data_IF_683076820954
#
_entry.id   IF_683076820954
#
_cell.length_a   1.000
_cell.length_b   1.000
_cell.length_c   1.000
_cell.angle_alpha   90.00
_cell.angle_beta   90.00
_cell.angle_gamma   90.00
#
_symmetry.space_group_name_H-M   'P 1'
#
loop_
_entity.id
_entity.type
_entity.pdbx_description
1 polymer ?
#
# COMPACT_ATOMS: atom_id res chain seq x y z
N UNK A 1 -19.23 33.29 -49.71
CA UNK A 1 -20.30 33.67 -48.83
C UNK A 1 -20.88 32.79 -47.47
N UNK A 2 -21.50 31.43 -48.44
CA UNK A 2 -22.19 30.33 -47.16
C UNK A 2 -21.55 30.36 -46.01
N UNK A 3 -20.08 30.76 -45.57
CA UNK A 3 -19.59 30.38 -44.33
C UNK A 3 -20.30 31.11 -43.77
N UNK A 4 -20.07 32.87 -43.95
CA UNK A 4 -19.71 34.08 -43.42
C UNK A 4 -21.25 34.50 -43.00
N UNK A 5 -22.27 33.63 -43.12
CA UNK A 5 -23.51 33.72 -43.40
C UNK A 5 -23.97 32.62 -41.87
N UNK A 6 -23.35 31.46 -42.12
CA UNK A 6 -23.38 30.44 -41.05
C UNK A 6 -22.67 31.27 -40.09
N UNK A 7 -21.57 31.24 -39.64
CA UNK A 7 -21.15 32.09 -38.80
C UNK A 7 -21.69 33.43 -37.90
N UNK A 8 -21.93 34.67 -38.89
CA UNK A 8 -22.99 35.43 -38.61
C UNK A 8 -23.97 35.17 -37.76
N UNK A 9 -24.92 33.57 -38.15
CA UNK A 9 -25.74 32.96 -37.56
C UNK A 9 -25.50 32.61 -36.04
N UNK A 10 -24.24 31.57 -36.10
CA UNK A 10 -24.10 31.31 -34.70
C UNK A 10 -23.17 32.33 -34.07
N UNK A 11 -23.04 33.71 -34.70
CA UNK A 11 -22.56 34.74 -33.23
C UNK A 11 -23.65 35.43 -33.25
N UNK A 12 -24.85 35.64 -33.62
CA UNK A 12 -25.77 36.13 -33.62
C UNK A 12 -26.43 35.15 -32.31
N UNK A 13 -26.40 33.64 -32.56
CA UNK A 13 -27.35 33.21 -31.58
C UNK A 13 -26.57 32.94 -30.01
N UNK A 14 -25.12 32.95 -30.43
CA UNK A 14 -24.60 32.82 -29.27
C UNK A 14 -24.81 34.42 -28.50
N UNK A 15 -24.36 35.76 -29.10
CA UNK A 15 -25.15 36.65 -28.32
C UNK A 15 -26.66 36.68 -27.83
N UNK A 16 -27.40 36.34 -28.39
CA UNK A 16 -28.83 36.21 -27.86
C UNK A 16 -28.46 35.23 -26.63
N UNK A 17 -27.71 33.94 -26.37
CA UNK A 17 -27.45 33.07 -25.60
C UNK A 17 -26.61 33.96 -24.65
N UNK A 18 -25.91 34.82 -24.70
CA UNK A 18 -24.84 35.29 -23.74
C UNK A 18 -25.13 35.50 -22.12
N UNK A 19 -26.82 36.52 -22.29
CA UNK A 19 -27.70 36.82 -20.60
C UNK A 19 -28.04 35.29 -20.09
N UNK A 20 -28.48 33.97 -20.90
CA UNK A 20 -28.92 33.11 -20.49
C UNK A 20 -27.82 31.84 -20.13
N UNK A 21 -26.66 32.23 -20.34
CA UNK A 21 -25.50 30.92 -20.33
C UNK A 21 -25.25 30.76 -18.94
N UNK A 22 -25.69 32.25 -18.05
CA UNK A 22 -24.52 32.25 -16.89
C UNK A 22 -25.63 31.74 -15.96
N UNK A 23 -26.82 30.97 -15.87
CA UNK A 23 -27.56 29.85 -14.68
C UNK A 23 -26.96 28.64 -15.41
N UNK A 24 -26.74 28.47 -16.63
CA UNK A 24 -27.08 26.62 -17.60
C UNK A 24 -25.31 26.66 -16.68
N UNK A 25 -24.58 27.47 -16.57
CA UNK A 25 -23.11 27.35 -16.62
C UNK A 25 -22.64 27.03 -15.15
N UNK A 26 -23.54 28.05 -14.08
CA UNK A 26 -24.17 27.81 -12.41
C UNK A 26 -24.36 26.16 -12.59
N UNK A 27 -25.50 25.71 -12.96
CA UNK A 27 -26.35 24.39 -13.03
C UNK A 27 -24.92 23.54 -13.04
N UNK A 28 -24.41 23.40 -14.12
CA UNK A 28 -24.04 22.23 -14.81
C UNK A 28 -22.59 22.56 -13.81
N UNK A 29 -21.79 23.35 -13.50
CA UNK A 29 -20.52 23.31 -12.17
C UNK A 29 -20.77 23.10 -11.14
N UNK A 30 -22.46 23.12 -10.57
CA UNK A 30 -22.88 22.78 -9.44
C UNK A 30 -22.68 21.45 -9.90
N UNK A 31 -23.50 20.56 -10.91
CA UNK A 31 -23.46 19.34 -10.61
C UNK A 31 -22.45 18.65 -11.33
N UNK A 32 -21.44 19.08 -11.34
CA UNK A 32 -19.54 18.43 -11.66
C UNK A 32 -19.30 18.78 -10.00
N UNK A 33 -19.33 19.64 -9.39
CA UNK A 33 -18.67 19.07 -7.85
C UNK A 33 -19.90 18.31 -7.18
N UNK A 34 -21.02 18.00 -7.14
CA UNK A 34 -21.60 16.91 -6.78
C UNK A 34 -22.99 16.32 -7.43
N UNK A 35 -23.35 15.43 -8.17
CA UNK A 35 -24.35 15.00 -8.90
C UNK A 35 -26.08 15.41 -7.99
N UNK A 36 -26.53 16.27 -8.37
CA UNK A 36 -28.10 16.79 -8.25
C UNK A 36 -28.01 18.04 -7.57
N UNK A 37 -27.02 18.87 -6.98
CA UNK A 37 -26.87 20.54 -6.65
C UNK A 37 -26.88 21.44 -7.93
N UNK A 38 -26.67 21.29 -9.31
CA UNK A 38 -27.68 21.80 -10.14
C UNK A 38 -28.78 21.66 -10.21
N UNK A 39 -29.71 20.15 -10.26
CA UNK A 39 -30.70 20.38 -10.36
C UNK A 39 -31.54 20.85 -9.29
N UNK A 40 -30.92 21.17 -7.79
CA UNK A 40 -31.29 21.89 -6.79
C UNK A 40 -31.69 23.15 -7.06
N UNK A 41 -30.62 23.34 -7.76
CA UNK A 41 -30.53 25.17 -8.45
C UNK A 41 -31.28 25.33 -8.98
N UNK A 42 -31.99 24.42 -9.84
CA UNK A 42 -33.08 24.51 -10.92
C UNK A 42 -34.32 24.24 -10.10
N UNK A 43 -34.45 24.83 -8.88
CA UNK A 43 -35.44 24.18 -8.23
C UNK A 43 -35.88 22.34 -8.62
N UNK A 44 -35.43 21.97 -9.24
CA UNK A 44 -35.99 20.23 -9.22
C UNK A 44 -35.23 19.11 -7.53
N UNK A 45 -35.96 19.65 -6.79
CA UNK A 45 -35.12 19.38 -5.24
C UNK A 45 -35.82 17.44 -5.26
N UNK A 46 -36.52 17.30 -5.87
CA UNK A 46 -37.05 15.68 -6.02
C UNK A 46 -36.26 14.73 -6.91
N UNK A 47 -35.12 15.66 -7.98
CA UNK A 47 -34.66 15.04 -8.94
C UNK A 47 -33.16 14.61 -7.78
N UNK A 48 -32.82 16.30 -7.42
CA UNK A 48 -31.96 16.21 -6.50
C UNK A 48 -31.05 15.08 -5.02
N UNK A 49 -32.41 15.07 -4.69
CA UNK A 49 -32.76 14.13 -3.36
C UNK A 49 -32.69 12.52 -3.60
N UNK A 50 -33.39 12.16 -5.16
CA UNK A 50 -33.00 10.85 -5.69
C UNK A 50 -31.35 10.44 -6.16
N UNK A 51 -30.50 11.74 -6.89
CA UNK A 51 -28.77 11.81 -6.82
C UNK A 51 -28.41 11.69 -5.95
N UNK A 52 -29.29 12.24 -4.89
CA UNK A 52 -28.08 11.97 -3.38
C UNK A 52 -28.42 10.53 -2.71
N UNK A 53 -29.71 10.11 -3.08
CA UNK A 53 -29.68 8.76 -2.58
C UNK A 53 -29.18 7.59 -3.19
N UNK A 54 -28.70 8.00 -4.75
CA UNK A 54 -27.42 6.98 -5.51
C UNK A 54 -26.51 7.30 -5.27
N UNK A 55 -25.99 8.52 -5.36
CA UNK A 55 -24.47 9.10 -5.35
C UNK A 55 -23.42 8.60 -3.62
N UNK A 56 -24.30 8.72 -2.79
CA UNK A 56 -23.80 8.76 -1.40
C UNK A 56 -23.57 7.09 -1.37
N UNK A 57 -24.39 5.98 -1.48
CA UNK A 57 -24.08 4.49 -1.01
C UNK A 57 -23.13 4.61 -2.45
N UNK A 58 -22.56 4.92 -3.51
CA UNK A 58 -21.94 4.75 -4.67
C UNK A 58 -20.43 5.42 -3.93
N UNK A 59 -20.65 6.43 -3.20
CA UNK A 59 -19.36 6.76 -3.33
C UNK A 59 -18.67 5.99 -1.98
N UNK A 60 -19.88 5.29 -1.25
CA UNK A 60 -19.56 4.56 0.12
C UNK A 60 -18.66 3.39 -0.47
N UNK A 61 -19.25 2.82 -1.81
CA UNK A 61 -19.33 1.38 -2.13
C UNK A 61 -17.67 1.31 -2.95
N UNK A 62 -16.96 2.73 -3.27
CA UNK A 62 -16.13 3.01 -4.31
C UNK A 62 -15.20 3.04 -2.87
N UNK A 63 -14.99 3.34 -1.55
CA UNK A 63 -14.34 3.41 -0.56
C UNK A 63 -14.45 2.02 0.05
N UNK A 64 -14.94 1.35 0.31
CA UNK A 64 -15.14 -0.23 0.60
C UNK A 64 -14.15 -1.22 -0.23
N UNK A 65 -14.54 -0.94 -1.98
CA UNK A 65 -13.79 -2.00 -2.31
C UNK A 65 -12.63 -1.05 -3.68
N UNK A 66 -12.17 -0.51 -2.87
CA UNK A 66 -10.82 0.37 -4.07
C UNK A 66 -10.45 0.39 -5.29
N UNK A 67 -11.83 1.22 -5.66
CA UNK A 67 -11.90 1.93 -6.99
C UNK A 67 -12.99 1.10 -7.85
N UNK A 68 -13.73 0.18 -7.78
CA UNK A 68 -14.31 -0.63 -8.60
C UNK A 68 -15.50 -0.07 -9.03
N UNK A 69 -15.69 1.39 -8.76
CA UNK A 69 -17.13 1.72 -9.25
C UNK A 69 -16.68 2.89 -9.76
N UNK A 70 -15.39 3.78 -10.32
CA UNK A 70 -15.15 5.25 -10.29
C UNK A 70 -15.70 5.58 -11.72
N UNK A 71 -15.49 4.46 -12.52
CA UNK A 71 -15.95 4.59 -14.08
C UNK A 71 -17.54 5.08 -14.29
N UNK A 72 -18.33 3.97 -13.61
CA UNK A 72 -19.73 3.84 -13.02
C UNK A 72 -19.94 5.67 -12.92
N UNK A 73 -19.38 6.22 -11.51
CA UNK A 73 -19.56 7.06 -11.28
C UNK A 73 -19.05 8.13 -12.27
N UNK A 74 -18.37 8.43 -12.83
CA UNK A 74 -17.83 9.48 -13.84
C UNK A 74 -18.75 9.53 -14.76
N UNK A 75 -19.52 7.93 -15.56
CA UNK A 75 -20.14 8.16 -16.54
C UNK A 75 -22.04 8.88 -16.45
N UNK A 76 -22.11 8.29 -15.02
CA UNK A 76 -23.29 9.18 -14.31
C UNK A 76 -23.46 10.57 -13.60
N UNK A 77 -21.89 11.16 -13.71
CA UNK A 77 -22.26 12.40 -13.35
C UNK A 77 -22.23 13.23 -14.51
N UNK A 78 -21.49 12.66 -15.91
CA UNK A 78 -22.24 12.84 -17.51
C UNK A 78 -23.28 13.46 -17.21
N UNK A 79 -23.86 12.14 -17.28
CA UNK A 79 -25.61 12.75 -17.72
C UNK A 79 -26.58 13.47 -16.73
N UNK A 80 -26.11 13.55 -15.62
CA UNK A 80 -26.59 14.44 -14.68
C UNK A 80 -26.33 16.04 -14.86
N UNK A 81 -24.74 16.19 -15.02
CA UNK A 81 -24.64 17.27 -15.99
C UNK A 81 -25.60 17.99 -17.36
N UNK A 82 -25.43 16.86 -18.00
CA UNK A 82 -26.44 16.94 -18.97
C UNK A 82 -27.97 17.40 -18.59
N UNK A 83 -28.49 16.78 -18.02
CA UNK A 83 -29.46 17.12 -17.19
C UNK A 83 -30.06 18.40 -16.95
N UNK A 84 -28.88 18.76 -16.07
CA UNK A 84 -29.10 19.99 -15.39
C UNK A 84 -28.70 21.02 -16.23
N UNK A 85 -28.43 21.09 -17.39
CA UNK A 85 -27.69 22.25 -18.73
C UNK A 85 -28.79 22.17 -18.91
N UNK A 86 -29.43 21.40 -19.52
CA UNK A 86 -30.84 20.73 -19.92
C UNK A 86 -31.95 21.83 -19.45
N UNK A 87 -32.47 20.94 -18.27
CA UNK A 87 -33.26 22.19 -17.24
C UNK A 87 -33.14 23.27 -17.15
N UNK A 88 -31.74 23.62 -16.85
CA UNK A 88 -31.46 25.29 -16.92
C UNK A 88 -31.91 25.89 -17.86
N UNK A 89 -31.91 25.56 -18.98
CA UNK A 89 -31.84 25.86 -20.78
C UNK A 89 -33.28 26.21 -21.04
N UNK A 90 -34.11 25.14 -20.54
CA UNK A 90 -35.60 25.31 -20.38
C UNK A 90 -36.03 26.03 -19.55
N UNK A 91 -35.48 26.19 -18.16
CA UNK A 91 -36.37 27.25 -17.49
C UNK A 91 -35.99 28.99 -18.24
N UNK A 92 -34.45 29.24 -18.91
CA UNK A 92 -34.20 30.17 -19.71
C UNK A 92 -35.26 30.91 -20.69
N UNK A 93 -35.53 29.62 -21.32
CA UNK A 93 -36.78 29.85 -22.26
C UNK A 93 -38.29 29.81 -21.82
N UNK A 94 -38.81 29.60 -20.57
CA UNK A 94 -40.04 30.00 -20.23
C UNK A 94 -39.92 30.71 -18.94
N UNK A 95 -40.84 32.15 -19.10
CA UNK A 95 -41.03 33.05 -18.46
C UNK A 95 -41.56 32.40 -16.77
N UNK A 96 -42.20 31.64 -16.98
CA UNK A 96 -43.11 30.86 -15.84
C UNK A 96 -42.18 30.36 -14.71
N UNK A 97 -41.21 30.18 -15.46
CA UNK A 97 -39.86 29.40 -14.26
C UNK A 97 -38.92 29.82 -13.72
N UNK A 98 -38.39 30.28 -12.46
CA UNK A 98 -37.18 30.85 -12.13
C UNK A 98 -36.43 29.56 -11.44
N UNK A 99 -34.99 29.98 -11.59
CA UNK A 99 -34.18 29.67 -11.00
C UNK A 99 -34.55 29.88 -9.55
N UNK A 100 -33.42 29.44 -8.74
CA UNK A 100 -33.54 29.88 -6.87
C UNK A 100 -32.50 31.56 -7.16
N UNK A 101 -33.59 32.05 -5.58
CA UNK A 101 -32.67 33.32 -5.75
C UNK A 101 -31.61 33.35 -5.55
N UNK A 102 -30.01 34.19 -5.79
CA UNK A 102 -28.97 34.08 -4.96
C UNK A 102 -29.14 34.03 -3.19
N UNK A 103 -29.90 34.36 -2.76
CA UNK A 103 -29.63 34.27 -1.26
C UNK A 103 -30.43 32.64 -0.99
N UNK A 104 -31.85 32.27 -1.58
CA UNK A 104 -32.05 31.04 -1.50
C UNK A 104 -31.29 29.35 -1.96
N UNK A 105 -30.05 29.94 -3.24
CA UNK A 105 -29.08 29.47 -3.57
C UNK A 105 -28.09 28.77 -2.71
N UNK A 106 -27.79 29.90 -1.86
CA UNK A 106 -26.43 29.97 -1.03
C UNK A 106 -27.11 29.15 0.35
N UNK A 107 -28.26 29.64 0.66
CA UNK A 107 -28.91 28.30 2.01
C UNK A 107 -29.10 27.66 1.51
N UNK A 108 -30.17 26.84 0.12
CA UNK A 108 -30.38 25.52 0.31
C UNK A 108 -28.77 24.49 -0.37
N UNK A 109 -28.18 25.14 -1.12
CA UNK A 109 -27.03 24.43 -1.46
C UNK A 109 -26.02 24.50 -0.57
N UNK A 110 -25.75 25.34 0.00
CA UNK A 110 -25.04 25.37 1.58
C UNK A 110 -25.38 24.16 2.25
N UNK A 111 -26.61 24.55 3.05
CA UNK A 111 -27.22 23.31 3.36
C UNK A 111 -27.03 21.66 3.00
N UNK A 112 -26.80 21.57 1.69
CA UNK A 112 -26.88 20.46 1.49
C UNK A 112 -25.46 19.78 1.22
N UNK A 113 -24.54 20.74 1.03
CA UNK A 113 -22.68 20.74 0.66
C UNK A 113 -22.32 20.27 2.30
N UNK A 114 -23.24 20.83 3.29
CA UNK A 114 -22.67 20.46 4.90
C UNK A 114 -23.13 18.67 4.97
N UNK A 115 -24.82 18.78 4.83
CA UNK A 115 -25.47 17.56 4.83
C UNK A 115 -24.34 16.45 3.95
N UNK A 116 -23.88 16.87 2.73
CA UNK A 116 -23.03 15.74 1.67
C UNK A 116 -21.92 15.55 2.45
N UNK A 117 -21.25 16.38 2.93
CA UNK A 117 -19.96 16.48 3.74
C UNK A 117 -20.19 15.37 4.67
N UNK A 118 -21.02 15.54 5.61
CA UNK A 118 -21.46 14.82 7.22
C UNK A 118 -21.89 13.42 6.37
N UNK A 119 -22.67 13.36 5.66
CA UNK A 119 -23.17 11.80 5.55
C UNK A 119 -21.47 11.14 4.34
N UNK A 120 -20.76 11.68 3.86
CA UNK A 120 -19.52 10.92 3.14
C UNK A 120 -18.42 11.01 4.42
N UNK A 121 -18.15 12.20 4.81
CA UNK A 121 -16.71 12.00 5.85
C UNK A 121 -17.26 11.67 7.26
N UNK A 122 -18.12 12.32 7.81
CA UNK A 122 -18.92 11.82 8.77
C UNK A 122 -19.07 10.25 9.05
N UNK A 123 -19.18 9.77 7.75
CA UNK A 123 -19.53 8.32 7.91
C UNK A 123 -18.54 7.29 8.23
N UNK A 124 -17.56 8.08 7.33
CA UNK A 124 -16.42 7.37 7.10
C UNK A 124 -15.26 7.70 8.51
N UNK A 125 -15.22 8.72 9.14
CA UNK A 125 -14.76 8.65 10.29
C UNK A 125 -15.47 7.69 11.35
N UNK A 126 -16.82 7.60 11.60
CA UNK A 126 -17.43 7.06 12.38
C UNK A 126 -16.70 5.00 11.89
N UNK A 127 -16.81 5.21 10.78
CA UNK A 127 -16.16 3.79 10.48
C UNK A 127 -14.92 3.66 10.78
N UNK A 128 -13.99 4.21 10.44
CA UNK A 128 -12.21 4.32 10.50
C UNK A 128 -12.69 4.20 12.14
N UNK A 129 -12.89 5.06 12.77
CA UNK A 129 -12.98 4.59 14.77
C UNK A 129 -13.61 3.33 14.87
N UNK A 130 -14.63 2.58 14.16
CA UNK A 130 -15.25 1.45 14.45
C UNK A 130 -14.47 0.26 14.45
N UNK A 131 -13.94 0.61 12.92
CA UNK A 131 -13.00 -0.45 12.51
C UNK A 131 -11.51 -0.08 13.17
N UNK A 132 -10.93 0.17 13.82
CA UNK A 132 -10.33 0.83 14.81
C UNK A 132 -9.76 -0.07 16.07
N UNK A 133 -11.21 0.51 16.40
CA UNK A 133 -11.69 -0.34 17.60
C UNK A 133 -11.63 -1.54 17.76
N UNK A 134 -12.80 -2.30 16.78
CA UNK A 134 -12.65 -3.79 16.00
C UNK A 134 -11.61 -4.18 16.03
N UNK A 135 -10.45 -3.63 15.21
CA UNK A 135 -8.77 -4.44 15.22
C UNK A 135 -7.95 -4.14 16.18
N UNK A 136 -8.19 -3.03 17.17
CA UNK A 136 -7.79 -3.02 18.43
C UNK A 136 -8.39 -3.73 19.54
N UNK A 137 -9.50 -4.19 19.54
CA UNK A 137 -10.28 -5.38 20.54
C UNK A 137 -9.97 -6.97 20.32
N UNK A 138 -9.20 -6.68 18.87
CA UNK A 138 -9.00 -7.83 18.10
C UNK A 138 -7.30 -7.96 18.55
N UNK A 139 -6.59 -7.37 18.84
CA UNK A 139 -5.44 -7.43 18.89
C UNK A 139 -5.12 -7.57 20.56
N UNK A 140 -6.05 -7.03 21.24
CA UNK A 140 -5.92 -7.39 22.58
C UNK A 140 -6.52 -8.69 23.10
N UNK A 141 -7.49 -9.27 22.31
CA UNK A 141 -8.00 -10.71 22.49
C UNK A 141 -7.04 -11.48 22.69
N UNK A 142 -6.35 -11.58 24.01
CA UNK A 142 -5.90 -12.87 24.68
C UNK A 142 -6.73 -13.91 24.55
N UNK A 143 -6.67 -14.81 23.64
CA UNK A 143 -7.36 -15.95 23.61
C UNK A 143 -6.46 -16.76 24.38
N UNK A 144 -6.40 -16.94 25.85
CA UNK A 144 -5.56 -17.85 26.27
C UNK A 144 -5.73 -19.74 26.14
N UNK A 145 -6.33 -19.78 24.85
CA UNK A 145 -6.58 -20.88 24.72
C UNK A 145 -5.37 -22.09 25.66
N UNK A 146 -5.54 -23.24 26.34
CA UNK A 146 -4.80 -23.74 26.85
C UNK A 146 -4.53 -24.77 26.37
N UNK A 147 -5.59 -25.27 25.67
CA UNK A 147 -5.91 -26.33 25.02
C UNK A 147 -5.40 -26.23 22.89
N UNK A 148 -5.13 -24.75 22.57
CA UNK A 148 -4.35 -24.89 21.27
C UNK A 148 -3.20 -24.34 21.56
N UNK A 149 -2.86 -23.86 22.67
CA UNK A 149 -1.68 -23.69 22.96
C UNK A 149 -0.60 -24.63 23.00
N UNK A 150 -1.53 -25.91 23.94
CA UNK A 150 -0.52 -27.48 23.72
C UNK A 150 -0.31 -28.05 22.44
N UNK A 151 -1.77 -28.06 21.57
CA UNK A 151 -1.23 -28.28 19.90
C UNK A 151 -0.42 -27.59 19.22
N UNK A 152 -0.05 -26.34 19.43
CA UNK A 152 1.33 -26.08 18.81
C UNK A 152 2.37 -26.33 19.24
N UNK A 153 2.47 -26.24 20.41
CA UNK A 153 4.10 -26.85 21.23
C UNK A 153 3.81 -28.10 20.44
N UNK A 154 3.11 -29.41 20.99
CA UNK A 154 3.14 -30.62 19.90
C UNK A 154 3.42 -30.78 18.90
N UNK A 155 2.82 -30.02 17.88
CA UNK A 155 3.15 -29.72 16.23
C UNK A 155 4.82 -29.35 16.63
N UNK A 156 5.25 -28.62 17.14
CA UNK A 156 6.45 -28.09 17.22
C UNK A 156 7.49 -28.57 17.00
N UNK A 157 7.39 -29.83 18.48
CA UNK A 157 7.72 -31.05 19.74
C UNK A 157 8.14 -32.16 18.26
N UNK A 158 6.77 -32.49 17.89
CA UNK A 158 7.26 -34.11 17.01
C UNK A 158 8.30 -33.15 15.68
N UNK A 159 7.84 -32.02 15.15
CA UNK A 159 8.12 -31.65 13.76
C UNK A 159 9.83 -31.55 14.51
N UNK A 160 10.11 -30.36 14.86
CA UNK A 160 11.09 -30.41 15.35
C UNK A 160 12.50 -30.84 16.77
N UNK A 161 12.00 -31.54 17.31
CA UNK A 161 12.41 -32.15 18.39
C UNK A 161 13.28 -31.35 19.81
N UNK A 162 12.02 -29.98 19.62
CA UNK A 162 12.87 -29.04 20.47
C UNK A 162 12.07 -28.75 21.45
N UNK A 163 12.49 -28.12 22.65
CA UNK A 163 11.40 -27.89 23.84
C UNK A 163 10.96 -26.02 23.33
N UNK A 164 9.75 -25.74 22.89
CA UNK A 164 9.10 -24.62 22.41
C UNK A 164 8.30 -23.97 23.49
N UNK A 165 8.40 -22.68 23.67
CA UNK A 165 7.16 -21.81 24.29
C UNK A 165 6.34 -20.69 23.24
N UNK A 166 4.99 -20.85 23.79
CA UNK A 166 3.80 -19.95 23.39
C UNK A 166 4.07 -18.84 24.11
N UNK A 167 4.87 -17.37 23.52
CA UNK A 167 4.88 -16.32 24.21
C UNK A 167 3.52 -15.00 24.11
N UNK A 168 2.53 -15.18 22.69
CA UNK A 168 1.83 -14.68 22.34
C UNK A 168 0.78 -15.32 21.59
N UNK A 169 -0.53 -15.19 21.76
CA UNK A 169 -1.61 -15.30 20.68
C UNK A 169 -2.73 -14.64 20.04
N UNK A 170 -2.74 -14.20 18.86
CA UNK A 170 -3.69 -13.88 18.17
C UNK A 170 -4.28 -14.28 17.45
N UNK A 171 -5.76 -13.52 17.28
CA UNK A 171 -6.43 -14.12 16.08
C UNK A 171 -6.32 -12.40 15.03
N UNK A 172 -6.40 -13.24 13.88
CA UNK A 172 -5.77 -12.47 13.05
C UNK A 172 -6.86 -12.76 11.61
N UNK A 173 -7.44 -12.36 10.88
CA UNK A 173 -7.81 -12.59 9.39
C UNK A 173 -8.69 -14.51 9.36
N UNK A 174 -9.14 -14.40 10.26
CA UNK A 174 -9.82 -16.02 10.26
C UNK A 174 -8.47 -17.33 10.60
N UNK A 175 -8.11 -16.46 11.79
CA UNK A 175 -6.60 -17.62 11.99
C UNK A 175 -6.04 -17.09 13.50
N UNK A 176 -5.36 -18.43 13.88
CA UNK A 176 -4.76 -17.84 14.78
C UNK A 176 -3.32 -17.31 14.52
N UNK A 177 -2.19 -16.54 15.34
CA UNK A 177 -1.44 -16.15 15.13
C UNK A 177 -0.73 -16.54 16.15
N UNK A 178 0.15 -17.38 16.09
CA UNK A 178 1.00 -17.56 17.53
C UNK A 178 2.58 -17.49 17.29
N UNK A 179 2.95 -16.47 18.28
CA UNK A 179 4.44 -16.33 18.71
C UNK A 179 5.25 -17.05 19.74
N UNK A 180 6.33 -18.18 19.13
CA UNK A 180 6.77 -19.11 19.47
C UNK A 180 8.02 -18.63 19.60
N UNK A 181 8.72 -18.76 21.10
CA UNK A 181 10.45 -19.53 20.65
C UNK A 181 10.71 -20.50 21.56
N UNK A 182 11.79 -20.93 20.71
CA UNK A 182 12.76 -22.35 21.49
C UNK A 182 12.99 -21.69 22.98
N UNK A 183 12.92 -22.93 23.89
CA UNK A 183 12.71 -22.48 25.54
C UNK A 183 14.79 -21.93 25.55
N UNK A 184 15.37 -22.63 25.11
CA UNK A 184 16.84 -22.71 25.08
C UNK A 184 17.32 -21.28 23.90
N UNK A 185 16.48 -20.76 23.28
CA UNK A 185 17.10 -19.81 22.33
C UNK A 185 15.76 -18.72 22.57
N UNK A 186 15.47 -18.08 23.20
CA UNK A 186 13.95 -16.96 23.92
C UNK A 186 13.91 -15.81 22.63
N UNK A 187 14.94 -15.57 22.12
CA UNK A 187 15.25 -14.33 21.74
C UNK A 187 14.78 -14.87 19.93
N UNK A 188 15.16 -15.65 19.90
CA UNK A 188 14.11 -16.48 18.28
C UNK A 188 13.09 -16.40 18.10
N UNK A 189 12.68 -15.63 18.35
CA UNK A 189 10.23 -15.20 17.84
C UNK A 189 10.38 -16.11 16.84
N UNK A 190 9.81 -16.65 16.04
CA UNK A 190 8.50 -17.06 15.18
C UNK A 190 7.39 -17.22 15.57
N UNK A 191 6.89 -17.07 13.92
CA UNK A 191 5.26 -17.11 13.95
C UNK A 191 4.64 -18.81 14.00
N UNK A 192 3.58 -19.53 14.38
CA UNK A 192 2.84 -20.34 14.08
C UNK A 192 1.25 -19.74 13.43
N UNK A 193 0.73 -20.05 12.26
CA UNK A 193 -0.40 -19.62 12.12
C UNK A 193 -1.34 -21.01 11.70
N UNK A 194 -2.64 -21.47 12.43
CA UNK A 194 -3.44 -21.86 12.08
C UNK A 194 -4.77 -22.19 13.14
N UNK A 195 -5.67 -23.14 12.66
CA UNK A 195 -6.43 -23.09 13.57
C UNK A 195 -6.81 -24.18 14.30
N UNK A 196 -5.89 -25.94 13.96
CA UNK A 196 -5.43 -27.13 14.56
C UNK A 196 -4.30 -27.52 13.69
N UNK A 197 -3.81 -28.59 14.22
CA UNK A 197 -2.84 -28.97 14.24
C UNK A 197 -2.69 -29.70 12.99
N UNK A 198 -3.22 -30.25 12.32
CA UNK A 198 -4.05 -30.34 10.53
C UNK A 198 -3.43 -28.79 9.96
N UNK A 199 -3.56 -28.10 10.48
CA UNK A 199 -3.47 -26.95 9.03
C UNK A 199 -2.02 -25.90 10.04
N UNK A 200 -1.34 -26.09 10.95
CA UNK A 200 -0.47 -25.32 11.12
C UNK A 200 0.79 -25.03 10.55
N UNK A 201 0.91 -23.99 10.22
CA UNK A 201 2.17 -23.51 9.32
C UNK A 201 3.02 -22.80 10.16
N UNK A 202 4.36 -22.99 10.23
CA UNK A 202 5.71 -22.15 10.98
C UNK A 202 6.53 -21.69 9.96
N UNK A 203 7.20 -20.36 10.92
CA UNK A 203 8.42 -19.88 10.09
C UNK A 203 9.72 -20.45 11.15
N UNK A 204 9.93 -21.27 11.70
CA UNK A 204 11.19 -21.64 12.00
C UNK A 204 12.32 -21.80 11.38
N UNK A 205 11.98 -22.92 10.39
CA UNK A 205 13.22 -22.71 9.56
C UNK A 205 13.34 -21.18 8.99
N UNK A 206 12.73 -21.05 8.63
CA UNK A 206 12.99 -19.16 8.30
C UNK A 206 13.83 -18.40 8.93
N UNK A 207 13.50 -18.43 10.54
CA UNK A 207 13.75 -18.12 11.27
C UNK A 207 15.82 -18.26 11.23
N UNK A 208 15.84 -19.71 11.45
CA UNK A 208 17.02 -20.25 11.88
C UNK A 208 17.99 -19.94 10.62
N UNK A 209 17.43 -19.67 9.04
CA UNK A 209 18.55 -19.38 8.42
C UNK A 209 18.84 -17.68 8.17
N UNK A 210 17.94 -17.16 8.95
CA UNK A 210 17.67 -15.89 8.72
C UNK A 210 18.87 -15.68 10.30
N UNK A 211 18.73 -16.52 11.40
CA UNK A 211 19.82 -15.87 12.11
C UNK A 211 21.58 -16.29 11.38
N UNK A 212 21.43 -17.73 10.56
CA UNK A 212 22.70 -17.99 9.83
C UNK A 212 22.79 -17.00 8.80
N UNK A 213 22.36 -16.31 8.15
CA UNK A 213 22.41 -15.54 7.17
C UNK A 213 23.13 -13.77 7.61
N UNK A 214 22.52 -13.84 8.86
CA UNK A 214 23.16 -12.68 9.65
C UNK A 214 24.47 -12.55 10.05
N UNK A 215 24.72 -14.41 10.50
CA UNK A 215 26.29 -13.96 10.89
C UNK A 215 27.07 -14.20 10.26
N UNK A 216 26.76 -14.93 8.81
CA UNK A 216 27.65 -14.96 7.63
C UNK A 216 27.33 -13.88 7.11
N UNK A 217 26.23 -12.97 6.39
CA UNK A 217 26.58 -12.11 5.33
C UNK A 217 26.13 -10.72 6.06
N UNK A 218 26.90 -10.38 7.51
CA UNK A 218 26.59 -9.09 8.52
C UNK A 218 28.12 -9.11 8.13
N UNK A 219 28.65 -9.57 8.08
CA UNK A 219 30.36 -9.36 8.15
C UNK A 219 31.09 -8.37 6.43
N UNK A 220 30.19 -9.61 5.67
CA UNK A 220 30.63 -9.08 4.61
C UNK A 220 29.90 -7.59 3.86
N UNK A 221 29.06 -7.29 4.91
CA UNK A 221 28.24 -5.90 4.40
C UNK A 221 28.91 -5.15 5.20
N UNK A 222 29.54 -5.13 6.17
CA UNK A 222 30.42 -3.87 6.96
C UNK A 222 31.47 -3.76 6.30
N UNK A 223 32.25 -4.94 5.36
CA UNK A 223 33.44 -5.05 4.61
C UNK A 223 32.99 -4.38 2.97
N UNK A 224 31.86 -4.66 2.61
CA UNK A 224 31.50 -3.95 1.62
C UNK A 224 31.20 -2.15 1.74
N UNK A 225 30.60 -1.83 2.53
CA UNK A 225 29.74 -0.26 2.88
C UNK A 225 30.09 0.06 3.72
N UNK A 226 31.27 -0.42 4.86
CA UNK A 226 31.78 0.69 6.26
C UNK A 226 30.81 0.34 6.68
N UNK A 227 30.21 2.33 7.58
CA UNK A 227 29.47 1.84 8.58
C UNK A 227 28.20 1.78 8.18
N UNK A 228 27.25 0.53 8.07
CA UNK A 228 25.75 0.31 8.17
C UNK A 228 24.97 0.34 9.46
N UNK A 229 23.81 0.44 9.75
CA UNK A 229 23.34 0.94 10.97
C UNK A 229 21.97 -0.07 10.77
N UNK A 230 21.25 -0.88 11.79
CA UNK A 230 20.61 -1.33 11.67
C UNK A 230 19.94 -2.50 10.29
N UNK A 231 20.59 -3.29 9.61
CA UNK A 231 21.12 -4.24 8.79
C UNK A 231 19.23 -5.12 9.16
N UNK A 232 18.63 -5.46 7.88
CA UNK A 232 17.77 -6.57 8.16
C UNK A 232 17.84 -8.11 6.91
N UNK A 233 18.07 -8.64 7.54
CA UNK A 233 18.26 -10.17 6.64
C UNK A 233 16.76 -11.09 7.04
N UNK A 234 15.89 -11.27 6.53
CA UNK A 234 14.94 -12.26 6.24
C UNK A 234 15.03 -13.22 5.06
N UNK A 235 14.63 -14.81 5.40
CA UNK A 235 14.44 -16.00 4.73
C UNK A 235 13.13 -16.00 4.04
N UNK A 236 12.24 -15.80 3.25
CA UNK A 236 11.30 -16.47 3.54
C UNK A 236 11.53 -17.82 2.23
N UNK A 237 10.20 -18.21 2.11
CA UNK A 237 10.94 -20.16 1.52
C UNK A 237 9.14 -19.98 0.49
N UNK A 238 9.02 -19.90 -0.47
CA UNK A 238 8.01 -20.02 -1.46
C UNK A 238 8.24 -21.37 -1.78
N UNK A 239 7.16 -22.20 -0.77
CA UNK A 239 6.72 -23.35 -1.45
C UNK A 239 5.77 -24.06 0.00
N UNK A 240 4.66 -24.85 -0.18
CA UNK A 240 4.55 -25.65 0.60
C UNK A 240 5.42 -26.49 1.27
N UNK A 241 6.30 -26.11 2.45
CA UNK A 241 7.29 -26.95 3.19
C UNK A 241 7.22 -28.23 3.55
N UNK A 242 5.61 -28.55 2.92
CA UNK A 242 5.28 -30.12 2.84
C UNK A 242 6.29 -30.76 2.15
N UNK A 243 6.97 -31.42 3.28
CA UNK A 243 7.82 -32.61 3.30
C UNK A 243 9.82 -32.32 2.64
N UNK A 244 10.22 -31.38 3.16
CA UNK A 244 11.67 -31.15 2.77
C UNK A 244 12.23 -31.24 4.08
N UNK A 245 13.15 -32.83 4.11
CA UNK A 245 13.86 -33.28 4.66
C UNK A 245 14.47 -32.22 5.73
N UNK A 246 13.72 -32.62 7.04
CA UNK A 246 14.32 -31.88 8.14
C UNK A 246 15.59 -33.69 8.61
N UNK A 247 16.62 -33.49 9.11
CA UNK A 247 17.42 -34.47 8.93
C UNK A 247 17.41 -34.45 10.38
N UNK A 248 16.95 -35.69 10.80
CA UNK A 248 16.93 -36.14 11.94
C UNK A 248 15.86 -34.61 12.88
N UNK A 249 14.75 -34.09 12.70
CA UNK A 249 14.58 -33.14 13.45
C UNK A 249 14.67 -31.77 13.37
N UNK A 250 15.78 -32.12 12.45
CA UNK A 250 16.55 -30.43 12.39
C UNK A 250 16.43 -29.82 11.64
N UNK A 251 16.63 -28.66 11.42
CA UNK A 251 16.56 -27.51 10.45
C UNK A 251 18.28 -27.50 9.59
N UNK A 252 18.20 -27.99 8.48
CA UNK A 252 19.20 -28.20 7.89
C UNK A 252 20.25 -26.82 8.24
N UNK A 253 21.48 -26.55 7.71
CA UNK A 253 22.21 -25.56 7.66
C UNK A 253 22.08 -24.51 6.29
N UNK A 254 21.72 -23.53 6.24
CA UNK A 254 21.93 -22.29 4.97
C UNK A 254 22.67 -22.38 3.85
N UNK A 255 23.90 -23.24 4.04
CA UNK A 255 24.35 -23.07 3.19
C UNK A 255 24.18 -24.53 1.80
N UNK A 256 23.58 -25.18 2.68
CA UNK A 256 23.33 -27.17 2.57
C UNK A 256 21.70 -26.74 1.46
N UNK A 257 21.15 -25.58 2.66
CA UNK A 257 19.20 -25.61 1.89
C UNK A 257 19.66 -24.18 0.75
N UNK A 258 20.59 -23.34 0.61
CA UNK A 258 21.00 -22.38 -1.03
C UNK A 258 21.62 -23.46 -1.79
N UNK A 259 22.13 -24.64 -1.46
CA UNK A 259 22.93 -25.12 -2.99
C UNK A 259 21.36 -26.47 -3.18
N UNK A 260 20.81 -26.82 -2.52
CA UNK A 260 19.51 -27.53 -3.01
C UNK A 260 18.41 -27.49 -3.44
N UNK A 261 17.90 -25.67 -2.77
CA UNK A 261 16.61 -25.65 -2.71
C UNK A 261 16.89 -23.88 -3.03
N UNK A 262 17.96 -23.70 -3.86
CA UNK A 262 17.65 -22.00 -3.97
C UNK A 262 16.59 -21.45 -4.66
N UNK A 263 15.90 -21.84 -5.60
CA UNK A 263 14.57 -21.20 -6.33
C UNK A 263 14.01 -21.35 -5.81
N UNK A 264 13.56 -21.94 -4.05
CA UNK A 264 12.40 -21.77 -3.25
C UNK A 264 12.92 -20.78 -2.45
N UNK A 265 13.89 -20.53 -2.07
CA UNK A 265 15.13 -19.54 -1.24
C UNK A 265 14.67 -18.03 -1.21
N UNK A 266 14.03 -17.12 -0.76
CA UNK A 266 13.96 -15.78 -1.11
C UNK A 266 14.94 -14.88 -0.03
N UNK A 267 15.70 -14.78 -0.41
CA UNK A 267 16.58 -13.78 1.07
C UNK A 267 15.61 -12.56 1.02
N UNK A 268 15.11 -11.86 1.78
CA UNK A 268 15.07 -10.02 1.84
C UNK A 268 15.85 -9.80 2.72
N UNK A 269 16.87 -9.05 2.01
CA UNK A 269 18.07 -8.24 2.46
C UNK A 269 18.09 -6.54 2.81
N UNK A 270 17.89 -5.71 3.85
CA UNK A 270 17.96 -4.43 3.52
C UNK A 270 19.24 -4.17 4.59
N UNK A 271 20.05 -3.28 4.12
CA UNK A 271 21.29 -2.52 3.94
C UNK A 271 20.88 -1.12 3.77
N UNK A 272 21.44 -0.51 5.57
CA UNK A 272 21.16 1.19 5.55
C UNK A 272 22.51 1.53 5.98
N UNK A 273 22.84 2.55 5.07
CA UNK A 273 23.90 2.97 4.41
C UNK A 273 24.16 4.59 5.13
N UNK A 274 24.87 5.05 5.93
CA UNK A 274 25.07 6.67 6.11
C UNK A 274 25.98 7.08 5.12
N UNK A 275 25.67 7.04 3.87
CA UNK A 275 26.38 7.91 3.12
C UNK A 275 25.73 8.33 2.06
N UNK A 276 25.91 9.98 1.90
CA UNK A 276 25.07 10.17 0.74
C UNK A 276 25.64 10.02 -0.40
N UNK A 277 24.51 9.49 -1.11
CA UNK A 277 24.45 9.02 -3.13
C UNK A 277 24.48 10.16 -3.96
N UNK A 278 25.86 10.54 -4.41
CA UNK A 278 25.27 11.13 -5.77
C UNK A 278 26.50 11.05 -6.52
N UNK A 279 26.30 12.16 -7.71
CA UNK A 279 27.04 12.20 -9.24
C UNK A 279 28.87 11.59 -8.84
N UNK A 280 29.33 12.59 -7.72
CA UNK A 280 30.56 12.16 -7.43
C UNK A 280 31.21 11.28 -7.01
N UNK A 281 30.27 10.39 -6.30
CA UNK A 281 30.69 8.92 -5.89
C UNK A 281 29.63 7.68 -5.91
N UNK A 282 29.01 8.07 -7.35
CA UNK A 282 28.08 6.79 -7.89
C UNK A 282 28.80 5.88 -8.49
N UNK A 283 29.64 6.16 -9.21
CA UNK A 283 30.59 4.68 -9.73
C UNK A 283 31.07 3.89 -8.33
N UNK A 284 31.59 4.53 -7.53
CA UNK A 284 31.97 3.73 -6.19
C UNK A 284 30.92 3.07 -5.60
N UNK A 285 29.82 3.66 -5.20
CA UNK A 285 28.71 2.51 -4.60
C UNK A 285 28.04 1.42 -5.71
N UNK A 286 28.25 1.80 -7.13
CA UNK A 286 27.81 0.78 -7.76
C UNK A 286 28.38 -0.46 -7.82
N UNK A 287 29.71 -0.06 -7.81
CA UNK A 287 30.91 -1.06 -7.75
C UNK A 287 30.74 -1.81 -6.57
N UNK A 288 30.36 -1.01 -5.26
CA UNK A 288 30.61 -1.88 -4.00
C UNK A 288 28.84 -2.91 -4.32
N UNK A 289 27.98 -2.05 -4.48
CA UNK A 289 26.83 -2.73 -4.95
C UNK A 289 26.85 -4.30 -5.77
N UNK A 290 27.89 -3.97 -6.84
CA UNK A 290 27.67 -5.09 -7.89
C UNK A 290 29.18 -6.34 -7.15
N UNK A 291 30.02 -5.75 -6.38
CA UNK A 291 30.45 -6.56 -5.16
C UNK A 291 29.98 -7.10 -4.54
N UNK A 292 28.65 -6.63 -3.81
CA UNK A 292 28.13 -7.56 -3.07
C UNK A 292 27.21 -8.31 -3.25
N UNK A 293 26.46 -8.08 -4.83
CA UNK A 293 25.84 -9.19 -5.52
C UNK A 293 26.46 -10.13 -6.10
N UNK A 294 27.62 -10.14 -6.46
CA UNK A 294 28.55 -11.11 -6.86
C UNK A 294 28.80 -11.97 -5.45
N UNK A 295 29.02 -11.56 -4.38
CA UNK A 295 29.21 -12.13 -3.12
C UNK A 295 28.15 -13.20 -3.06
N UNK A 296 27.04 -12.56 -3.03
CA UNK A 296 25.92 -13.03 -2.26
C UNK A 296 25.82 -14.40 -3.80
N UNK A 297 26.19 -14.48 -5.22
CA UNK A 297 25.92 -14.87 -6.12
C UNK A 297 26.86 -16.09 -5.97
N UNK A 298 28.02 -15.94 -5.27
CA UNK A 298 29.37 -16.91 -4.90
C UNK A 298 28.41 -18.11 -3.81
N UNK A 299 27.38 -17.55 -3.19
CA UNK A 299 27.15 -18.62 -1.85
C UNK A 299 25.81 -19.12 -2.46
N UNK A 300 25.41 -19.64 -3.53
CA UNK A 300 24.74 -19.60 -4.66
C UNK A 300 23.14 -19.50 -4.34
N UNK A 301 23.08 -17.88 -3.57
CA UNK A 301 22.01 -16.91 -3.70
C UNK A 301 21.30 -16.51 -5.28
N UNK A 302 20.74 -17.72 -5.83
CA UNK A 302 19.93 -17.16 -7.42
C UNK A 302 18.95 -15.96 -7.23
N UNK A 303 18.58 -16.06 -6.22
CA UNK A 303 17.31 -15.47 -6.00
C UNK A 303 17.35 -14.54 -4.72
N UNK A 304 16.76 -13.02 -4.57
CA UNK A 304 17.17 -11.99 -3.61
C UNK A 304 16.19 -11.03 -3.89
N UNK A 305 15.39 -10.68 -2.63
CA UNK A 305 15.44 -9.03 -2.79
C UNK A 305 16.13 -8.02 -1.89
N UNK A 306 16.82 -7.17 -2.45
CA UNK A 306 18.11 -6.47 -1.67
C UNK A 306 17.56 -5.19 -1.85
N UNK A 307 17.14 -4.42 -0.89
CA UNK A 307 16.97 -2.53 -0.69
C UNK A 307 17.92 -2.38 -0.12
N UNK A 308 18.92 -1.54 -0.75
CA UNK A 308 20.17 -0.62 -0.21
C UNK A 308 19.72 0.63 -0.30
N UNK A 309 19.73 1.36 0.88
CA UNK A 309 19.46 2.64 1.34
C UNK A 309 20.40 3.55 1.82
N UNK A 310 20.37 4.57 0.78
CA UNK A 310 21.50 5.56 1.27
C UNK A 310 20.92 6.46 1.90
N UNK A 311 21.56 7.26 3.55
CA UNK A 311 20.69 8.09 4.08
C UNK A 311 22.19 9.39 4.43
N UNK A 312 21.44 10.54 4.37
CA UNK A 312 22.88 11.76 4.67
C UNK A 312 23.53 11.44 5.86
N UNK A 313 24.59 12.02 5.77
CA UNK A 313 25.74 12.20 6.94
C UNK A 313 25.66 12.72 8.17
N UNK A 314 24.18 13.38 8.10
CA UNK A 314 23.78 14.25 9.26
C UNK A 314 23.60 13.13 10.12
N UNK A 315 23.13 11.82 10.07
CA UNK A 315 23.07 10.63 10.84
C UNK A 315 23.56 10.52 11.56
N UNK A 316 25.29 10.52 10.99
CA UNK A 316 26.52 9.97 12.20
C UNK A 316 26.76 11.17 12.92
N UNK A 317 25.99 12.33 13.31
CA UNK A 317 26.29 13.07 14.53
C UNK A 317 24.84 12.74 15.48
N UNK A 318 24.04 12.32 14.70
CA UNK A 318 22.92 12.29 16.15
C UNK A 318 23.16 10.58 16.85
N UNK A 319 23.78 9.86 16.48
CA UNK A 319 23.90 8.55 16.76
C UNK A 319 22.47 7.14 17.06
N UNK A 320 21.94 8.55 15.90
CA UNK A 320 20.46 7.08 15.83
C UNK A 320 20.66 5.59 15.47
N UNK A 321 20.24 5.47 15.89
CA UNK A 321 20.39 3.51 15.31
C UNK A 321 19.20 2.79 15.41
N UNK A 322 17.70 3.84 14.88
CA UNK A 322 16.23 3.10 15.02
C UNK A 322 15.78 4.42 13.92
N UNK A 323 15.31 3.78 12.78
CA UNK A 323 14.74 4.04 11.43
C UNK A 323 13.59 4.95 11.15
N UNK A 324 12.30 4.29 12.03
CA UNK A 324 11.27 4.94 11.72
C UNK A 324 11.31 6.51 11.93
N UNK A 325 12.20 7.17 12.35
CA UNK A 325 12.03 8.57 12.56
C UNK A 325 12.95 9.01 11.24
N UNK A 326 14.13 8.47 10.83
CA UNK A 326 15.21 8.98 9.77
C UNK A 326 14.40 8.64 8.12
N UNK A 327 13.32 8.16 8.14
CA UNK A 327 13.18 8.10 6.72
C UNK A 327 13.39 9.33 5.48
N UNK A 328 12.57 10.56 5.58
CA UNK A 328 13.04 11.61 5.55
C UNK A 328 14.38 12.28 5.62
N UNK A 329 15.33 11.25 5.82
CA UNK A 329 17.06 11.56 5.28
C UNK A 329 17.69 10.65 4.32
N UNK A 330 17.15 9.61 3.76
CA UNK A 330 16.93 8.83 2.57
C UNK A 330 17.24 9.88 1.57
N UNK A 331 18.52 9.60 0.86
CA UNK A 331 18.31 10.25 -0.35
C UNK A 331 18.46 9.13 -1.82
N UNK A 332 18.88 8.27 -1.91
CA UNK A 332 18.85 7.22 -2.47
C UNK A 332 18.38 5.73 -1.88
N UNK A 333 17.69 4.68 -2.81
CA UNK A 333 17.23 3.93 -2.98
C UNK A 333 18.01 3.07 -3.73
N UNK A 334 18.42 1.90 -4.20
CA UNK A 334 18.81 0.72 -4.72
C UNK A 334 17.95 -0.76 -4.90
N UNK A 335 16.61 -0.74 -5.57
CA UNK A 335 15.82 -2.36 -5.48
C UNK A 335 16.44 -2.83 -5.97
N UNK A 336 16.86 -4.34 -5.65
CA UNK A 336 17.06 -5.13 -6.75
C UNK A 336 15.99 -6.61 -6.47
N UNK A 337 15.41 -6.57 -7.29
CA UNK A 337 14.31 -7.61 -7.50
C UNK A 337 14.80 -9.51 -7.43
N UNK A 338 14.17 -10.43 -7.51
CA UNK A 338 14.31 -11.46 -7.50
C UNK A 338 15.77 -11.97 -8.83
N UNK A 339 15.52 -10.97 -9.76
CA UNK A 339 16.28 -11.82 -10.30
C UNK A 339 17.72 -10.73 -10.79
N UNK A 340 18.21 -10.43 -9.55
CA UNK A 340 19.20 -9.85 -9.29
C UNK A 340 20.83 -10.79 -9.58
N UNK A 341 20.66 -11.85 -10.41
CA UNK A 341 21.42 -13.15 -10.27
C UNK A 341 21.92 -12.73 -11.98
N UNK A 342 21.14 -12.19 -12.26
CA UNK A 342 21.42 -11.54 -13.51
C UNK A 342 22.39 -10.41 -14.08
N UNK A 343 22.58 -9.77 -13.12
CA UNK A 343 23.47 -8.52 -12.73
C UNK A 343 24.61 -9.05 -12.93
N UNK A 344 25.87 -8.70 -13.71
CA UNK A 344 27.27 -9.47 -14.01
C UNK A 344 28.24 -8.07 -14.16
N UNK A 345 27.68 -7.00 -14.45
CA UNK A 345 28.51 -5.68 -14.05
C UNK A 345 27.79 -4.17 -13.58
N UNK A 346 28.55 -3.14 -13.85
CA UNK A 346 27.86 -1.68 -13.23
C UNK A 346 26.86 -1.36 -14.48
N UNK A 347 26.97 -1.72 -16.01
CA UNK A 347 26.11 -1.30 -16.86
C UNK A 347 24.92 -1.88 -16.45
N UNK A 348 24.87 -3.03 -16.15
CA UNK A 348 23.33 -4.25 -15.85
C UNK A 348 22.47 -3.27 -14.54
N UNK A 349 23.36 -2.69 -13.54
CA UNK A 349 22.78 -1.89 -12.39
C UNK A 349 21.62 -1.01 -12.77
N UNK A 350 23.36 0.28 -13.92
CA UNK A 350 22.62 1.07 -14.52
C UNK A 350 21.15 1.38 -15.10
N UNK A 351 21.41 0.42 -15.84
CA UNK A 351 20.09 -0.03 -16.93
C UNK A 351 18.80 -0.58 -15.91
N UNK A 352 18.79 -1.19 -15.03
CA UNK A 352 17.87 -1.67 -14.32
C UNK A 352 17.53 -0.44 -13.53
N UNK A 353 17.97 -0.11 -12.47
CA UNK A 353 17.88 1.53 -11.96
C UNK A 353 17.36 2.58 -12.48
N UNK A 354 17.44 2.25 -13.79
CA UNK A 354 16.51 3.75 -14.86
C UNK A 354 17.58 4.97 -14.56
N UNK A 355 18.87 5.04 -14.02
CA UNK A 355 19.44 6.23 -13.33
C UNK A 355 19.89 7.20 -14.54
N UNK A 356 19.13 8.04 -14.87
CA UNK A 356 19.49 9.50 -15.22
C UNK A 356 19.95 10.09 -13.89
N UNK A 357 21.07 9.72 -13.54
CA UNK A 357 21.77 10.83 -12.31
C UNK A 357 21.84 12.53 -12.86
N UNK A 358 21.37 13.22 -12.46
CA UNK A 358 21.22 14.30 -12.14
C UNK A 358 22.52 15.50 -11.10
#
# INVERSE_FOLDING_TARGET
MLHIIICFFVIIRLKRMMPHMKPILISSALSVIYPGLGQMYNRQTWKAVLLFLVCIPMDWLNFVKGNLVWEWRLLFTIVVVIDAAYTAWRITQDSSRSFLTMKQSLIRIGISVVILAFCTLGLRFAFIQVFNQAVKEQQNFKVNDSELNKEVIEYLQERYQEEFVVMQVNYMVDRYVFKVSPKEQPEMIFIVTGDSKENFRDTYSSKVWAKQARQEWNPMIAQTFGTTFDNRISISYRGEMNEQKLIDGKVPDLKDALRNDSEYMIPYIEINIIQNFNQENKDEQLEKVLSFVQMLQSQNVSRSQIDINFYDEVLKKTGTKNYTNAEHLQNFIVILDYDFSKIKTVEDLEERLGMDVK
#
